data_IF_275733822270
#
_entry.id   IF_275733822270
#
_cell.length_a   1.000
_cell.length_b   1.000
_cell.length_c   1.000
_cell.angle_alpha   90.00
_cell.angle_beta   90.00
_cell.angle_gamma   90.00
#
_symmetry.space_group_name_H-M   'P 1'
#
loop_
_entity.id
_entity.type
_entity.pdbx_description
1 polymer ?
#
# COMPACT_ATOMS: atom_id res chain seq x y z
N UNK A 1 -1.96 17.31 19.76
CA UNK A 1 -2.49 15.64 19.61
C UNK A 1 -1.35 14.71 19.36
N UNK A 2 -0.33 13.78 20.02
CA UNK A 2 0.62 12.86 19.56
C UNK A 2 -0.36 11.30 19.35
N UNK A 3 0.11 11.71 17.72
CA UNK A 3 -0.34 10.16 17.45
C UNK A 3 0.53 9.39 17.92
N UNK A 4 -0.08 8.09 18.83
CA UNK A 4 0.56 7.16 19.03
C UNK A 4 0.89 6.26 17.90
N UNK A 5 1.64 5.65 17.41
CA UNK A 5 2.31 5.01 16.24
C UNK A 5 1.58 3.39 16.50
N UNK A 6 0.40 3.32 16.00
CA UNK A 6 -0.51 2.28 15.99
C UNK A 6 0.80 1.21 15.44
N UNK A 7 1.78 0.30 15.91
CA UNK A 7 2.39 -1.05 15.19
C UNK A 7 1.40 -1.53 14.35
N UNK A 8 0.94 -1.76 13.07
CA UNK A 8 0.01 -2.62 11.76
C UNK A 8 1.39 -3.06 11.56
N UNK A 9 1.38 -4.68 11.64
CA UNK A 9 1.60 -5.53 11.04
C UNK A 9 0.68 -5.73 9.82
N UNK A 10 1.37 -5.60 8.84
CA UNK A 10 1.13 -5.99 7.41
C UNK A 10 0.96 -7.40 7.46
N UNK A 11 -0.02 -8.29 7.06
CA UNK A 11 0.45 -9.43 6.62
C UNK A 11 0.51 -10.01 5.48
N UNK A 12 0.28 -9.03 4.63
CA UNK A 12 -0.09 -8.65 3.10
C UNK A 12 0.62 -7.81 2.89
N UNK A 13 1.41 -7.82 1.61
CA UNK A 13 1.75 -6.76 0.77
C UNK A 13 1.46 -7.09 -0.84
N UNK A 14 0.98 -6.36 -1.68
CA UNK A 14 0.28 -5.59 -3.17
C UNK A 14 1.21 -4.62 -4.08
N UNK A 15 2.05 -4.95 -4.92
CA UNK A 15 2.26 -4.29 -5.67
C UNK A 15 1.24 -3.77 -7.17
N UNK A 16 1.20 -2.83 -6.99
CA UNK A 16 0.44 -1.40 -8.07
C UNK A 16 1.03 -1.10 -9.38
N UNK A 17 1.20 -1.70 -10.54
CA UNK A 17 1.77 -1.13 -11.72
C UNK A 17 0.56 -0.35 -12.02
N UNK A 18 1.45 0.75 -13.12
CA UNK A 18 0.37 1.69 -13.92
C UNK A 18 -0.54 1.26 -14.72
N UNK A 19 -2.03 2.06 -14.63
CA UNK A 19 -2.90 1.59 -15.54
C UNK A 19 -3.35 -0.14 -14.72
N UNK A 20 -3.37 -0.40 -13.98
CA UNK A 20 -3.91 -1.54 -13.19
C UNK A 20 -4.85 -1.23 -12.75
N UNK A 21 -5.97 -2.17 -13.10
CA UNK A 21 -7.54 -2.17 -12.89
C UNK A 21 -7.60 -2.85 -11.46
N UNK A 22 -7.98 -1.90 -10.36
CA UNK A 22 -7.86 -2.34 -8.90
C UNK A 22 -9.37 -2.52 -8.33
N UNK A 23 -9.83 -3.17 -6.95
CA UNK A 23 -10.96 -2.39 -7.07
C UNK A 23 -10.66 -1.66 -5.19
N UNK A 24 -11.36 -0.89 -4.57
CA UNK A 24 -11.22 0.26 -4.05
C UNK A 24 -11.63 0.04 -2.93
N UNK A 25 -11.10 -1.20 -1.97
CA UNK A 25 -11.90 -2.14 -1.23
C UNK A 25 -10.53 -1.46 -0.04
N UNK A 26 -10.76 -1.15 1.22
CA UNK A 26 -9.98 -1.24 2.26
C UNK A 26 -9.46 -2.33 2.91
N UNK A 27 -8.47 -2.53 3.04
CA UNK A 27 -7.67 -3.94 4.48
C UNK A 27 -6.53 -2.67 4.69
N UNK A 28 -6.94 -2.74 5.79
CA UNK A 28 -6.11 -2.23 7.11
C UNK A 28 -4.74 -3.41 7.34
N UNK A 29 -4.84 -4.58 6.69
CA UNK A 29 -3.66 -5.81 7.02
C UNK A 29 -2.81 -5.86 5.55
N UNK A 30 -3.15 -5.04 4.79
CA UNK A 30 -2.46 -4.89 3.67
C UNK A 30 -1.11 -3.72 3.29
N UNK A 31 -0.03 -3.69 2.64
CA UNK A 31 0.56 -2.87 2.60
C UNK A 31 0.78 -3.20 0.60
N UNK A 32 0.19 -1.81 -0.03
CA UNK A 32 0.51 -1.55 -1.05
C UNK A 32 1.32 -0.10 -1.58
N UNK A 33 1.97 -1.09 -2.61
CA UNK A 33 3.57 -0.47 -3.58
C UNK A 33 3.34 -0.47 -4.61
N UNK A 34 2.72 1.20 -5.20
CA UNK A 34 2.63 1.55 -6.05
C UNK A 34 3.88 1.96 -6.80
N UNK A 35 4.22 1.36 -7.85
CA UNK A 35 5.60 1.60 -8.86
C UNK A 35 5.18 2.13 -10.31
N UNK A 36 6.44 3.15 -10.61
CA UNK A 36 5.71 3.76 -11.86
C UNK A 36 6.71 1.85 -13.22
N UNK A 37 6.57 2.65 -14.03
CA UNK A 37 7.01 1.37 -15.34
C UNK A 37 8.62 0.95 -15.37
N UNK A 38 9.58 1.85 -14.48
CA UNK A 38 10.63 0.86 -14.30
C UNK A 38 10.55 -0.03 -13.30
N UNK A 39 9.88 -0.23 -12.19
CA UNK A 39 9.44 -0.80 -11.21
C UNK A 39 10.28 -0.29 -10.04
N UNK A 40 10.42 0.88 -10.05
CA UNK A 40 10.75 1.82 -9.37
C UNK A 40 9.40 2.36 -7.84
N UNK A 41 9.35 2.51 -6.74
CA UNK A 41 8.34 2.30 -6.07
C UNK A 41 8.46 3.95 -5.95
N UNK A 42 6.95 4.31 -6.06
CA UNK A 42 6.55 6.08 -6.09
C UNK A 42 5.82 5.99 -4.75
N UNK A 43 5.01 5.32 -4.15
CA UNK A 43 4.09 5.35 -3.10
C UNK A 43 4.12 4.21 -1.82
N UNK A 44 3.52 4.43 -0.71
CA UNK A 44 3.48 3.24 0.11
C UNK A 44 2.66 3.87 0.57
N UNK A 45 1.21 2.85 1.21
CA UNK A 45 0.25 3.18 1.83
C UNK A 45 -0.25 1.70 2.21
N UNK A 46 -0.96 1.98 3.52
CA UNK A 46 -2.01 0.63 4.37
C UNK A 46 -3.49 1.25 3.84
N UNK A 47 -3.68 -0.22 3.72
CA UNK A 47 -5.11 -0.26 2.95
C UNK A 47 -6.13 -1.09 1.46
#
# INVERSE_FOLDING_TARGET
LRRRGRNRVALMARVLHPNQAVTMQFNGQRLNLSVEASGRVIRVNCG
#
